data_IF_277238765127
#
_entry.id   IF_277238765127
#
_cell.length_a   1.000
_cell.length_b   1.000
_cell.length_c   1.000
_cell.angle_alpha   90.00
_cell.angle_beta   90.00
_cell.angle_gamma   90.00
#
_symmetry.space_group_name_H-M   'P 1'
#
loop_
_entity.id
_entity.type
_entity.pdbx_description
1 polymer ?
#
# COMPACT_ATOMS: atom_id res chain seq x y z
N UNK A 1 4.12 -21.53 -0.33
CA UNK A 1 3.15 -20.49 0.86
C UNK A 1 2.21 -19.38 -0.30
N UNK A 2 1.22 -19.31 -0.29
CA UNK A 2 0.69 -18.35 -0.96
C UNK A 2 -0.62 -17.50 0.19
N UNK A 3 -0.22 -16.20 -0.14
CA UNK A 3 -1.04 -15.59 0.34
C UNK A 3 -0.80 -13.83 0.81
N UNK A 4 -1.27 -13.12 1.67
CA UNK A 4 -0.48 -11.75 1.86
C UNK A 4 -0.46 -11.46 3.29
N UNK A 5 0.62 -11.26 3.77
CA UNK A 5 1.04 -10.57 4.98
C UNK A 5 0.90 -9.30 4.65
N UNK A 6 0.05 -8.77 6.52
CA UNK A 6 0.01 -7.13 6.55
C UNK A 6 1.33 -7.09 7.82
N UNK A 7 2.35 -6.15 6.98
CA UNK A 7 3.82 -6.30 7.98
C UNK A 7 3.75 -4.64 8.38
N UNK A 8 3.77 -4.47 9.61
CA UNK A 8 4.03 -3.34 10.03
C UNK A 8 5.88 -2.80 10.37
N UNK A 9 6.12 -2.46 8.68
CA UNK A 9 7.50 -2.05 8.16
C UNK A 9 8.53 -1.06 10.01
N UNK A 10 9.17 -1.56 10.37
CA UNK A 10 9.85 -1.06 11.25
C UNK A 10 10.90 0.17 10.77
N UNK A 11 10.92 1.17 11.27
CA UNK A 11 12.23 2.15 10.93
C UNK A 11 13.28 1.67 11.14
N UNK A 12 13.80 2.27 9.87
CA UNK A 12 15.39 1.95 9.57
C UNK A 12 15.48 0.77 8.27
N UNK A 13 14.58 0.18 7.88
CA UNK A 13 14.54 -0.76 7.07
C UNK A 13 13.97 -0.22 5.96
N UNK A 14 14.75 -0.94 4.59
CA UNK A 14 13.77 -0.73 3.19
C UNK A 14 13.05 -1.73 3.43
N UNK A 15 11.64 -1.41 2.27
CA UNK A 15 10.69 -1.92 1.80
C UNK A 15 11.10 -3.62 1.45
N UNK A 16 12.37 -3.65 0.54
CA UNK A 16 12.93 -4.95 0.32
C UNK A 16 13.79 -5.46 1.07
N UNK A 17 14.36 -5.26 2.31
CA UNK A 17 14.97 -6.01 3.10
C UNK A 17 13.93 -6.49 4.11
N UNK A 18 12.98 -5.54 4.66
CA UNK A 18 11.44 -6.23 4.85
C UNK A 18 10.97 -7.18 4.39
N UNK A 19 10.75 -7.24 3.33
CA UNK A 19 10.00 -8.37 2.54
C UNK A 19 11.21 -9.47 2.90
N UNK A 20 12.74 -9.40 2.41
CA UNK A 20 13.40 -10.38 2.84
C UNK A 20 13.71 -11.16 3.95
N UNK A 21 13.55 -10.56 4.63
CA UNK A 21 13.49 -11.02 6.08
C UNK A 21 11.87 -11.43 6.53
N UNK A 22 11.06 -11.30 6.17
CA UNK A 22 9.75 -11.60 5.89
C UNK A 22 9.65 -13.36 5.31
N UNK A 23 10.22 -12.88 3.67
CA UNK A 23 10.41 -13.75 2.87
C UNK A 23 11.26 -15.12 3.47
N UNK A 24 12.00 -15.14 4.09
CA UNK A 24 13.20 -16.20 4.55
C UNK A 24 12.34 -17.13 6.00
N UNK A 25 11.42 -15.98 6.62
CA UNK A 25 10.70 -16.33 8.35
C UNK A 25 9.53 -17.48 7.39
N UNK A 26 9.05 -17.19 6.72
CA UNK A 26 8.19 -17.70 5.56
C UNK A 26 8.40 -19.15 4.73
N UNK A 27 9.55 -18.73 4.24
CA UNK A 27 10.28 -19.57 3.71
C UNK A 27 9.16 -19.86 1.98
N UNK A 28 9.44 -18.47 1.60
CA UNK A 28 8.45 -18.36 0.78
C UNK A 28 9.50 -18.05 -0.39
N UNK A 29 9.12 -19.30 -1.73
CA UNK A 29 10.09 -18.76 -2.76
C UNK A 29 9.58 -17.33 -3.60
N UNK A 30 8.87 -17.12 -3.83
CA UNK A 30 7.80 -15.81 -4.51
C UNK A 30 7.57 -14.82 -3.75
N UNK A 31 7.73 -14.18 -3.61
CA UNK A 31 7.33 -12.63 -2.75
C UNK A 31 7.68 -11.43 -3.20
N UNK A 32 6.65 -10.43 -3.21
CA UNK A 32 6.81 -8.63 -3.23
C UNK A 32 6.20 -7.96 -2.69
N UNK A 33 6.60 -6.91 -2.25
CA UNK A 33 5.38 -5.89 -1.61
C UNK A 33 4.76 -4.91 -2.73
N UNK A 34 3.79 -4.15 -2.01
CA UNK A 34 2.99 -3.24 -2.93
C UNK A 34 3.26 -1.95 -2.41
N UNK A 35 3.79 -1.29 -3.07
CA UNK A 35 4.07 0.13 -2.52
C UNK A 35 5.28 0.23 -2.13
N UNK A 36 6.25 0.94 -2.59
CA UNK A 36 7.68 0.93 -1.19
C UNK A 36 6.90 2.17 -0.16
N UNK A 37 7.97 1.91 0.92
CA UNK A 37 8.14 2.98 2.05
C UNK A 37 9.86 2.77 2.64
N UNK A 38 9.90 4.11 2.22
CA UNK A 38 11.31 4.74 2.65
C UNK A 38 12.01 4.30 4.17
N UNK A 39 13.08 4.21 4.31
CA UNK A 39 13.33 3.82 5.73
C UNK A 39 12.76 4.17 6.63
N UNK A 40 12.95 5.60 6.43
CA UNK A 40 12.01 6.78 7.55
C UNK A 40 11.18 6.39 7.62
N UNK A 41 9.89 6.14 6.78
CA UNK A 41 8.72 4.94 6.79
C UNK A 41 8.84 4.08 7.55
N UNK A 42 7.11 3.86 8.58
CA UNK A 42 6.86 2.54 9.07
C UNK A 42 5.84 2.31 8.76
N UNK A 43 4.78 1.25 9.05
CA UNK A 43 3.82 0.78 9.55
C UNK A 43 3.19 -0.09 8.43
N UNK A 44 2.17 -0.17 7.44
CA UNK A 44 1.63 -0.63 6.70
C UNK A 44 2.27 -1.45 5.45
N UNK A 45 3.08 -2.56 5.32
CA UNK A 45 3.35 -2.60 4.27
C UNK A 45 3.13 -4.28 3.40
N UNK A 46 2.10 -4.29 2.75
CA UNK A 46 1.57 -5.57 2.23
C UNK A 46 2.27 -6.40 1.27
N UNK A 47 2.98 -7.34 2.14
CA UNK A 47 3.45 -8.56 1.41
C UNK A 47 2.62 -9.55 0.95
N UNK A 48 2.43 -9.55 -0.72
CA UNK A 48 2.04 -10.68 -1.94
C UNK A 48 3.13 -11.84 -1.77
N UNK A 49 2.87 -13.32 -1.26
CA UNK A 49 3.44 -14.56 -1.61
C UNK A 49 2.50 -15.32 -2.63
N UNK A 50 3.46 -15.85 -3.29
CA UNK A 50 3.27 -16.89 -4.60
C UNK A 50 1.97 -16.60 -5.14
N UNK A 51 1.29 -16.57 -5.21
CA UNK A 51 -0.24 -16.64 -6.35
C UNK A 51 -0.82 -15.27 -6.27
N UNK A 52 -0.70 -14.68 -4.86
CA UNK A 52 -1.01 -13.15 -4.58
C UNK A 52 -0.09 -12.45 -5.14
N UNK A 53 1.31 -12.62 -5.67
CA UNK A 53 1.47 -11.82 -6.43
C UNK A 53 1.26 -11.22 -7.69
N UNK A 54 0.13 -12.15 -8.10
CA UNK A 54 -0.45 -11.58 -9.66
C UNK A 54 -1.22 -10.38 -9.35
N UNK A 55 -1.72 -10.25 -8.31
CA UNK A 55 -2.86 -9.44 -7.81
C UNK A 55 -2.55 -8.44 -7.32
N UNK A 56 -0.97 -8.19 -6.85
CA UNK A 56 -0.09 -7.35 -6.33
C UNK A 56 -0.57 -5.53 -6.99
N UNK A 57 -0.61 -5.54 -8.16
CA UNK A 57 -1.03 -3.93 -9.29
C UNK A 57 -2.35 -3.52 -8.47
N UNK A 58 -3.14 -3.95 -8.01
CA UNK A 58 -4.47 -3.68 -7.42
C UNK A 58 -4.39 -2.94 -5.99
N UNK A 59 -3.31 -3.53 -4.78
CA UNK A 59 -2.58 -2.83 -3.98
C UNK A 59 -1.64 -1.32 -4.55
N UNK A 60 -0.91 -1.64 -5.18
CA UNK A 60 -0.19 -0.53 -5.74
C UNK A 60 -0.94 0.70 -6.41
N UNK A 61 -2.25 0.55 -6.86
CA UNK A 61 -2.80 1.42 -7.51
C UNK A 61 -4.10 2.11 -6.45
N UNK A 62 -3.95 1.14 -5.35
CA UNK A 62 -4.83 1.68 -3.99
C UNK A 62 -4.86 3.00 -3.46
N UNK A 63 -5.71 4.07 -2.87
CA UNK A 63 -5.31 5.01 -2.35
C UNK A 63 -4.68 4.77 -0.88
N UNK A 64 -4.02 5.67 0.34
CA UNK A 64 -3.00 5.48 0.97
C UNK A 64 -3.63 6.45 2.04
N UNK A 65 -3.54 6.26 3.23
CA UNK A 65 -3.46 6.98 4.76
C UNK A 65 -2.20 7.29 5.12
N UNK A 66 -2.05 8.03 5.77
CA UNK A 66 -0.62 8.42 6.30
C UNK A 66 -0.79 8.97 7.47
N UNK A 67 -0.34 9.06 8.74
CA UNK A 67 0.18 9.89 9.61
C UNK A 67 1.77 10.04 9.82
N UNK A 68 1.90 11.68 9.57
CA UNK A 68 2.71 12.25 9.44
C UNK A 68 3.31 13.43 10.18
N UNK A 69 4.65 13.40 10.65
CA UNK A 69 5.28 14.48 11.53
C UNK A 69 6.26 15.15 10.50
N UNK A 70 6.12 16.72 10.06
CA UNK A 70 7.20 17.62 9.67
C UNK A 70 7.65 19.02 10.58
N UNK A 71 8.76 18.87 10.78
CA UNK A 71 9.37 19.77 10.91
C UNK A 71 9.35 21.35 10.12
N UNK A 72 8.65 22.28 11.10
CA UNK A 72 9.07 23.70 10.57
C UNK A 72 10.31 24.15 11.02
N UNK A 73 10.86 24.88 9.59
CA UNK A 73 11.81 25.53 9.59
C UNK A 73 13.16 25.53 9.22
N UNK A 74 13.15 24.13 8.85
CA UNK A 74 14.42 23.90 8.37
C UNK A 74 14.05 22.68 6.76
N UNK A 75 14.59 23.17 5.91
CA UNK A 75 14.80 22.13 4.86
C UNK A 75 15.79 21.19 4.98
N UNK A 76 15.64 20.10 4.41
CA UNK A 76 16.92 18.99 3.92
C UNK A 76 16.82 18.65 2.45
N UNK A 77 18.16 18.22 2.38
CA UNK A 77 18.58 17.80 0.92
C UNK A 77 17.43 16.76 -0.15
N UNK A 78 16.90 15.70 1.05
CA UNK A 78 15.86 14.64 0.89
C UNK A 78 14.28 14.74 0.82
N UNK A 79 13.86 15.73 1.71
CA UNK A 79 12.54 16.21 2.02
C UNK A 79 12.51 15.77 3.31
N UNK A 80 13.28 14.89 4.04
CA UNK A 80 13.19 14.21 5.44
C UNK A 80 14.23 14.21 6.30
N UNK A 81 14.40 13.62 7.23
CA UNK A 81 15.24 13.77 8.71
C UNK A 81 16.67 12.78 8.38
N UNK A 82 16.87 12.23 7.21
CA UNK A 82 17.56 11.54 6.87
C UNK A 82 18.84 12.46 5.56
N UNK A 83 18.40 13.74 5.45
CA UNK A 83 19.22 14.58 4.42
C UNK A 83 19.92 15.65 5.18
N UNK A 84 20.78 16.04 4.38
CA UNK A 84 21.45 17.09 4.87
C UNK A 84 20.64 18.57 4.93
N UNK A 85 20.70 19.37 6.19
CA UNK A 85 19.91 20.86 6.20
C UNK A 85 21.26 21.29 5.39
N UNK A 86 20.07 22.22 4.40
CA UNK A 86 19.96 23.54 2.81
C UNK A 86 19.65 24.73 3.30
N UNK A 87 18.33 24.69 4.25
CA UNK A 87 18.13 26.16 4.63
C UNK A 87 17.18 26.03 6.06
N UNK A 88 17.57 27.23 6.53
CA UNK A 88 16.67 27.81 7.41
C UNK A 88 16.02 28.78 7.86
N UNK A 89 14.82 28.67 8.48
CA UNK A 89 13.91 30.14 8.51
C UNK A 89 13.44 30.17 9.36
N UNK A 90 12.99 31.45 9.97
CA UNK A 90 12.79 31.76 11.51
C UNK A 90 10.83 30.90 11.12
N UNK A 91 10.28 30.40 11.99
CA UNK A 91 8.67 29.61 12.21
C UNK A 91 7.52 30.54 12.63
N UNK A 92 6.85 31.87 11.72
CA UNK A 92 5.73 32.45 12.35
C UNK A 92 4.49 32.12 11.74
N UNK A 93 4.15 30.49 12.39
CA UNK A 93 3.04 30.18 11.63
C UNK A 93 1.91 29.98 12.61
N UNK A 94 0.75 30.10 12.17
CA UNK A 94 -1.04 30.30 12.95
C UNK A 94 -1.92 29.44 12.62
N UNK A 95 -2.33 28.72 13.75
CA UNK A 95 -3.80 27.27 13.07
C UNK A 95 -4.50 28.17 12.05
N UNK A 96 -4.72 29.54 11.92
CA UNK A 96 -5.59 29.73 10.34
C UNK A 96 -4.12 29.53 9.41
N UNK A 97 -3.27 29.72 9.96
CA UNK A 97 -2.25 29.59 8.37
C UNK A 97 -2.42 27.75 7.83
N UNK A 98 -2.00 27.27 8.71
CA UNK A 98 -2.35 26.10 8.47
C UNK A 98 -3.80 25.13 7.64
N UNK A 99 -4.66 26.14 8.62
CA UNK A 99 -6.12 25.53 7.73
C UNK A 99 -6.42 26.50 6.23
N UNK A 100 -5.80 27.62 6.18
CA UNK A 100 -5.94 28.07 4.68
C UNK A 100 -4.68 26.98 3.97
N UNK A 101 -3.83 26.49 4.74
CA UNK A 101 -2.86 25.89 3.74
C UNK A 101 -3.44 24.64 3.55
N UNK A 102 -3.97 23.89 4.38
CA UNK A 102 -4.69 22.86 4.54
C UNK A 102 -5.56 22.77 3.37
N UNK A 103 -6.39 23.77 3.01
CA UNK A 103 -7.75 23.99 1.69
C UNK A 103 -6.64 24.08 0.81
N UNK A 104 -5.67 24.66 0.39
CA UNK A 104 -4.84 24.65 -0.76
C UNK A 104 -4.54 23.54 -1.57
N UNK A 105 -4.28 22.58 -0.57
CA UNK A 105 -3.24 20.98 -0.63
C UNK A 105 -4.48 20.18 -0.49
N UNK A 106 -5.51 20.51 -0.36
CA UNK A 106 -6.77 19.59 -0.52
C UNK A 106 -7.05 19.41 -1.76
N UNK A 107 -7.88 18.40 -2.36
CA UNK A 107 -7.94 17.81 -3.77
C UNK A 107 -7.09 17.69 -5.08
N UNK A 108 -7.05 18.10 -5.91
CA UNK A 108 -6.19 17.79 -7.16
C UNK A 108 -5.09 18.86 -7.14
N UNK A 109 -3.33 18.05 -6.61
CA UNK A 109 -2.53 18.78 -6.98
C UNK A 109 -1.42 18.47 -8.32
N UNK A 110 -0.68 19.10 -8.52
CA UNK A 110 0.53 18.79 -8.88
C UNK A 110 2.26 18.56 -7.55
N UNK A 111 2.56 17.48 -8.50
CA UNK A 111 3.68 17.41 -7.37
C UNK A 111 4.57 16.64 -8.59
N UNK A 112 6.04 17.25 -8.30
CA UNK A 112 7.76 16.89 -8.96
C UNK A 112 7.91 15.84 -8.26
N UNK A 113 7.78 14.59 -8.63
CA UNK A 113 8.43 13.26 -7.88
C UNK A 113 9.92 13.86 -7.24
N UNK A 114 10.57 13.63 -6.03
CA UNK A 114 11.85 13.62 -5.34
C UNK A 114 12.78 12.98 -6.04
N UNK A 115 13.88 13.30 -6.22
CA UNK A 115 15.42 12.38 -6.80
C UNK A 115 15.48 11.30 -6.17
N UNK A 116 15.20 11.41 -4.96
CA UNK A 116 15.39 10.17 -3.70
C UNK A 116 14.08 9.25 -3.90
N UNK A 117 13.74 8.80 -5.30
CA UNK A 117 13.02 7.78 -5.43
C UNK A 117 12.73 6.40 -6.28
N UNK A 118 11.96 5.84 -6.33
CA UNK A 118 11.94 4.94 -7.31
C UNK A 118 11.46 4.42 -8.34
N UNK A 119 10.90 5.85 -8.97
CA UNK A 119 10.46 5.93 -10.24
C UNK A 119 11.49 5.78 -11.48
N UNK A 120 11.61 5.49 -12.19
CA UNK A 120 13.13 4.81 -13.59
C UNK A 120 12.65 5.68 -14.40
N UNK A 121 13.84 6.27 -14.74
CA UNK A 121 14.28 6.99 -16.18
C UNK A 121 15.01 6.23 -16.93
N UNK A 122 15.23 6.27 -18.37
CA UNK A 122 16.21 5.65 -18.86
C UNK A 122 16.44 4.09 -18.26
N UNK A 123 15.55 3.47 -17.72
CA UNK A 123 15.55 2.08 -17.02
C UNK A 123 16.22 2.05 -15.85
N UNK A 124 17.03 2.99 -15.31
CA UNK A 124 17.68 3.45 -14.05
C UNK A 124 16.69 4.42 -13.00
N UNK A 125 16.23 3.93 -11.21
CA UNK A 125 15.61 4.51 -10.86
C UNK A 125 16.28 5.89 -10.53
N UNK A 126 15.59 6.79 -10.19
CA UNK A 126 16.01 8.57 -10.13
C UNK A 126 17.16 8.09 -8.69
N UNK A 127 16.59 7.87 -7.63
CA UNK A 127 17.73 7.37 -6.64
C UNK A 127 19.15 6.82 -7.19
N UNK A 128 19.03 6.48 -7.81
CA UNK A 128 20.40 5.87 -8.24
C UNK A 128 21.47 6.93 -8.86
N UNK A 129 20.66 8.13 -10.07
CA UNK A 129 21.18 9.28 -10.39
C UNK A 129 21.53 9.77 -9.13
N UNK A 130 20.69 9.99 -7.93
CA UNK A 130 20.76 10.90 -7.28
C UNK A 130 22.19 10.70 -6.13
N UNK A 131 22.13 9.07 -6.11
CA UNK A 131 23.38 8.73 -5.48
C UNK A 131 24.39 9.09 -6.64
N UNK A 132 24.85 9.46 -7.43
CA UNK A 132 25.51 9.71 -8.49
C UNK A 132 26.01 10.95 -8.39
N UNK A 133 25.27 12.05 -7.69
CA UNK A 133 25.50 13.27 -8.07
C UNK A 133 24.69 13.53 -9.35
N UNK A 134 24.20 13.14 -9.69
CA UNK A 134 23.39 13.43 -11.11
C UNK A 134 21.84 14.00 -11.14
N UNK A 135 21.55 15.41 -11.30
CA UNK A 135 20.19 15.89 -11.75
C UNK A 135 19.51 15.13 -12.32
N UNK A 136 18.96 15.14 -12.66
CA UNK A 136 17.33 14.56 -13.46
C UNK A 136 15.99 15.39 -13.37
N UNK A 137 15.79 15.58 -14.91
CA UNK A 137 14.36 16.49 -15.08
C UNK A 137 13.32 15.37 -14.94
N UNK A 138 12.49 16.34 -14.26
CA UNK A 138 11.31 15.61 -13.70
C UNK A 138 10.32 15.91 -13.94
N UNK A 139 9.21 15.26 -14.67
CA UNK A 139 7.77 15.93 -14.55
C UNK A 139 6.72 15.80 -13.97
N UNK A 140 6.29 16.75 -13.67
CA UNK A 140 5.67 17.22 -12.63
C UNK A 140 3.89 16.34 -12.66
N UNK A 141 3.37 15.51 -11.72
CA UNK A 141 2.51 14.73 -11.98
C UNK A 141 0.89 14.90 -11.27
N UNK A 142 -0.03 15.07 -11.60
CA UNK A 142 -1.76 15.33 -10.98
C UNK A 142 -1.50 13.90 -9.60
N UNK A 143 -1.11 13.98 -8.27
CA UNK A 143 -1.98 13.37 -7.59
C UNK A 143 -3.25 14.45 -6.85
N UNK A 144 -4.24 13.17 -6.03
CA UNK A 144 -5.64 13.83 -5.68
C UNK A 144 -4.98 13.72 -3.77
N UNK A 145 -5.24 14.41 -2.94
CA UNK A 145 -5.18 15.06 -1.52
C UNK A 145 -6.78 14.56 -1.09
N UNK A 146 -6.83 13.54 -0.88
CA UNK A 146 -8.47 13.33 -0.61
C UNK A 146 -9.41 14.09 0.92
N UNK A 147 -8.10 13.99 1.89
CA UNK A 147 -8.09 14.79 3.11
C UNK A 147 -7.01 14.73 3.44
N UNK A 148 -6.49 16.39 3.92
CA UNK A 148 -5.41 16.32 4.56
C UNK A 148 -6.12 17.47 6.45
N UNK A 149 -5.74 16.62 7.03
CA UNK A 149 -5.98 17.60 8.72
C UNK A 149 -4.40 17.87 8.84
N UNK A 150 -4.11 19.26 9.50
CA UNK A 150 -3.06 19.45 10.41
C UNK A 150 -3.26 20.17 11.32
N UNK A 151 -2.82 20.18 12.63
CA UNK A 151 -2.02 20.58 13.62
C UNK A 151 -0.85 20.97 14.24
N UNK A 152 -0.57 22.38 14.39
CA UNK A 152 0.67 22.55 15.79
C UNK A 152 1.04 21.71 16.59
N UNK A 153 2.01 21.14 16.40
CA UNK A 153 2.85 20.14 17.43
C UNK A 153 4.27 20.65 18.17
N UNK A 154 3.94 21.49 19.24
CA UNK A 154 5.48 21.90 19.53
C UNK A 154 6.30 20.79 20.09
N UNK A 155 7.51 20.86 19.92
CA UNK A 155 8.04 19.50 19.80
C UNK A 155 8.92 20.02 21.04
N UNK A 156 9.01 19.86 22.80
CA UNK A 156 9.35 20.83 23.19
C UNK A 156 9.53 22.17 23.26
N UNK A 157 10.90 21.94 23.63
CA UNK A 157 11.32 23.96 23.46
C UNK A 157 12.17 23.71 21.85
N UNK A 158 12.48 22.96 21.60
CA UNK A 158 13.59 23.51 20.60
C UNK A 158 12.99 23.15 19.06
N UNK A 159 11.56 22.79 18.70
CA UNK A 159 11.09 23.63 17.44
C UNK A 159 9.62 23.20 17.66
N UNK A 160 9.14 23.56 16.48
CA UNK A 160 7.43 23.42 15.81
C UNK A 160 7.51 22.52 14.62
N UNK A 161 6.37 21.69 15.09
CA UNK A 161 6.31 20.28 13.98
C UNK A 161 4.88 20.44 13.46
N UNK A 162 4.26 20.41 12.60
CA UNK A 162 2.88 19.72 12.25
C UNK A 162 3.14 18.33 12.20
N UNK A 163 1.90 18.20 12.53
CA UNK A 163 1.22 16.78 12.51
C UNK A 163 0.12 16.53 11.55
N UNK A 164 -0.03 15.83 11.09
CA UNK A 164 -0.64 15.83 9.43
C UNK A 164 -1.15 14.18 9.25
N UNK A 165 -2.39 14.26 8.95
CA UNK A 165 -3.19 13.35 8.83
C UNK A 165 -3.60 13.13 6.98
N UNK A 166 -3.00 12.08 6.03
CA UNK A 166 -3.23 12.33 4.57
C UNK A 166 -3.66 11.51 4.33
N UNK A 167 -4.86 11.58 3.58
CA UNK A 167 -5.16 10.18 2.45
C UNK A 167 -5.15 10.96 1.03
N UNK A 168 -4.41 9.72 0.32
CA UNK A 168 -4.63 10.68 -1.15
C UNK A 168 -4.40 9.21 -2.17
N UNK A 169 -4.31 10.05 -3.18
CA UNK A 169 -4.30 8.61 -4.63
C UNK A 169 -2.84 8.33 -4.64
N UNK A 170 -2.60 6.92 -5.59
CA UNK A 170 -1.25 6.28 -5.56
C UNK A 170 -0.15 7.76 -6.45
N UNK A 171 0.71 7.69 -5.91
CA UNK A 171 1.92 8.10 -6.22
C UNK A 171 2.10 9.69 -6.05
N UNK A 172 1.19 9.55 -4.78
CA UNK A 172 1.86 10.49 -3.99
C UNK A 172 2.91 10.97 -3.18
N UNK A 173 3.97 11.86 -3.14
CA UNK A 173 4.96 11.53 -1.94
C UNK A 173 4.70 12.80 -0.59
N UNK A 174 4.73 11.99 0.02
CA UNK A 174 4.31 13.23 1.36
C UNK A 174 5.77 13.97 1.50
N UNK A 175 6.72 13.22 1.70
CA UNK A 175 7.98 14.29 1.38
C UNK A 175 8.19 16.19 0.80
N UNK A 176 7.81 15.71 -0.69
CA UNK A 176 7.49 16.64 -1.59
C UNK A 176 6.03 17.68 -0.35
N UNK A 177 4.69 16.69 0.05
CA UNK A 177 3.87 17.54 0.00
C UNK A 177 3.92 18.19 1.64
N UNK A 178 4.67 17.60 2.47
CA UNK A 178 5.42 18.48 3.58
C UNK A 178 6.58 19.90 3.17
N UNK A 179 7.18 19.69 1.99
CA UNK A 179 7.88 20.56 1.59
C UNK A 179 7.58 21.57 0.92
N UNK A 180 6.40 21.12 0.20
CA UNK A 180 5.46 22.38 -0.36
C UNK A 180 4.57 23.11 0.70
N UNK A 181 4.18 22.54 1.72
CA UNK A 181 3.59 23.31 2.57
C UNK A 181 4.21 23.87 3.54
N UNK A 182 5.35 23.60 3.52
CA UNK A 182 6.64 24.52 4.70
C UNK A 182 6.89 25.67 3.59
N UNK A 183 6.88 25.72 2.14
CA UNK A 183 7.26 26.68 1.09
C UNK A 183 6.11 27.60 1.50
N UNK A 184 4.95 26.83 1.29
CA UNK A 184 3.38 27.68 1.31
C UNK A 184 3.51 28.78 2.90
N UNK A 185 3.49 27.97 3.68
CA UNK A 185 3.93 28.78 5.56
C UNK A 185 4.83 29.48 5.10
N UNK A 186 5.83 29.77 4.02
CA UNK A 186 7.46 30.36 4.16
C UNK A 186 8.17 30.37 5.19
N UNK A 187 8.34 29.28 6.10
CA UNK A 187 9.47 28.96 6.73
C UNK A 187 9.72 27.53 6.19
N UNK A 188 9.76 26.53 5.15
CA UNK A 188 10.05 25.60 4.79
C UNK A 188 9.58 24.58 5.91
N UNK A 189 9.78 23.11 5.35
CA UNK A 189 9.75 22.09 6.26
C UNK A 189 10.39 20.70 5.33
N UNK A 190 10.47 19.73 6.40
CA UNK A 190 11.36 18.47 6.25
C UNK A 190 10.25 17.19 7.31
N UNK A 191 10.07 16.33 6.50
CA UNK A 191 9.64 14.99 7.42
C UNK A 191 10.32 14.53 8.23
N UNK A 192 9.93 14.01 9.53
CA UNK A 192 10.79 13.75 10.79
C UNK A 192 9.87 11.73 11.04
N UNK A 193 8.81 11.88 10.94
CA UNK A 193 8.29 10.91 11.06
C UNK A 193 7.08 10.55 9.80
N UNK A 194 7.06 9.18 9.07
CA UNK A 194 5.49 9.36 8.27
C UNK A 194 5.48 7.46 8.99
N UNK A 195 4.03 7.32 8.76
CA UNK A 195 3.60 6.08 9.12
C UNK A 195 2.26 5.97 7.91
N UNK A 196 2.44 4.56 7.26
CA UNK A 196 1.22 4.15 6.66
C UNK A 196 0.15 3.61 7.42
N UNK A 197 -1.11 4.34 7.55
CA UNK A 197 -2.01 3.12 8.33
C UNK A 197 -3.01 2.80 7.50
N UNK A 198 -3.25 2.97 6.63
CA UNK A 198 -4.18 2.26 5.83
C UNK A 198 -3.59 2.32 4.30
N UNK A 199 -4.22 0.58 3.51
CA UNK A 199 -4.06 0.96 2.25
C UNK A 199 -4.75 -0.24 1.66
N UNK A 200 -5.56 0.13 0.47
CA UNK A 200 -6.20 -0.80 -0.63
C UNK A 200 -7.38 -1.48 0.67
N UNK A 201 -7.88 -1.11 1.20
CA UNK A 201 -8.80 -1.34 2.87
C UNK A 201 -8.25 -2.59 3.71
N UNK A 202 -7.11 -2.09 3.87
CA UNK A 202 -6.08 -2.97 4.78
C UNK A 202 -5.97 -1.67 6.16
N UNK A 203 -5.54 -2.04 7.10
CA UNK A 203 -5.61 -1.38 8.05
C UNK A 203 -4.15 -1.61 8.87
N UNK A 204 -3.45 -1.27 9.28
CA UNK A 204 -2.74 -1.24 9.86
C UNK A 204 -2.76 -1.96 11.57
N UNK A 205 -3.73 -1.77 12.44
CA UNK A 205 -4.08 -2.34 13.29
C UNK A 205 -4.00 -4.20 13.13
N UNK A 206 -4.18 -4.36 11.62
CA UNK A 206 -4.30 -5.97 11.26
C UNK A 206 -2.89 -6.56 10.77
N UNK A 207 -1.45 -5.59 11.36
CA UNK A 207 -0.63 -6.00 10.66
C UNK A 207 0.16 -6.70 12.02
N UNK A 208 1.40 -7.63 11.29
CA UNK A 208 2.51 -8.19 12.56
C UNK A 208 3.47 -7.48 11.97
N UNK A 209 4.46 -7.00 13.56
CA UNK A 209 5.49 -6.74 13.50
C UNK A 209 6.70 -8.08 13.03
N UNK A 210 8.18 -7.41 12.49
CA UNK A 210 9.15 -8.41 12.28
C UNK A 210 9.62 -8.79 13.55
N UNK A 211 9.72 -8.74 14.70
CA UNK A 211 9.44 -9.00 15.71
C UNK A 211 8.58 -9.86 16.03
N UNK A 212 7.34 -9.93 16.14
CA UNK A 212 6.52 -11.11 16.56
C UNK A 212 6.40 -11.89 15.73
N UNK A 213 7.16 -12.18 14.22
CA UNK A 213 7.44 -13.22 13.30
C UNK A 213 8.22 -13.86 13.57
N UNK A 214 9.54 -13.68 14.27
CA UNK A 214 10.15 -13.95 14.28
C UNK A 214 10.14 -14.60 15.65
N UNK A 215 9.83 -14.53 16.83
CA UNK A 215 9.16 -15.41 17.85
C UNK A 215 7.84 -16.43 17.32
N UNK A 216 7.44 -16.30 16.65
CA UNK A 216 6.58 -17.50 16.09
C UNK A 216 7.15 -18.65 15.97
N UNK A 217 6.51 -19.63 15.92
CA UNK A 217 6.64 -21.04 15.22
C UNK A 217 6.06 -21.12 13.59
N UNK A 218 6.44 -21.91 12.92
CA UNK A 218 6.28 -21.83 11.72
C UNK A 218 5.44 -21.83 11.45
N UNK A 219 3.80 -22.50 11.96
CA UNK A 219 2.96 -22.65 11.88
C UNK A 219 2.05 -21.20 11.70
N UNK A 220 2.33 -20.85 12.78
CA UNK A 220 1.56 -19.48 13.75
C UNK A 220 2.16 -18.32 12.78
N UNK A 221 3.34 -18.33 11.82
CA UNK A 221 3.80 -17.81 10.88
C UNK A 221 2.57 -17.62 9.79
N UNK A 222 2.48 -19.17 8.94
CA UNK A 222 1.70 -19.52 8.33
C UNK A 222 0.19 -18.72 8.29
N UNK A 223 -0.11 -19.15 9.65
CA UNK A 223 -1.53 -18.26 10.23
C UNK A 223 -1.41 -16.68 9.93
N UNK A 224 -0.62 -16.11 10.31
CA UNK A 224 -0.75 -14.51 9.59
C UNK A 224 -1.03 -14.55 8.36
N UNK A 225 -1.11 -15.08 7.35
CA UNK A 225 -1.40 -15.11 6.12
C UNK A 225 -2.92 -14.70 5.45
N UNK A 226 -3.24 -13.64 5.10
CA UNK A 226 -4.53 -13.88 4.70
C UNK A 226 -4.97 -14.69 3.14
N UNK A 227 -6.08 -14.82 2.71
CA UNK A 227 -6.04 -15.63 1.33
C UNK A 227 -5.78 -14.40 0.52
N UNK A 228 -5.06 -15.13 -0.64
CA UNK A 228 -5.04 -14.19 -1.99
C UNK A 228 -6.49 -13.58 -2.59
N UNK A 229 -7.64 -13.94 -1.94
CA UNK A 229 -8.62 -13.37 -2.26
C UNK A 229 -9.25 -11.72 -1.53
N UNK A 230 -8.16 -11.83 -0.45
CA UNK A 230 -8.54 -10.36 0.42
C UNK A 230 -7.71 -9.39 -0.76
N UNK A 231 -7.30 -9.73 -1.46
CA UNK A 231 -7.03 -8.51 -2.78
C UNK A 231 -7.81 -7.83 -3.62
N UNK A 232 -9.05 -8.75 -3.20
CA UNK A 232 -10.34 -8.81 -4.27
C UNK A 232 -11.43 -8.69 -3.83
N UNK A 233 -11.56 -7.62 -2.59
CA UNK A 233 -12.61 -7.55 -1.41
C UNK A 233 -13.68 -6.43 -2.61
N UNK A 234 -12.81 -5.50 -3.03
CA UNK A 234 -13.87 -4.86 -4.26
C UNK A 234 -14.33 -5.29 -5.53
N UNK A 235 -14.26 -6.52 -5.70
CA UNK A 235 -14.60 -7.11 -7.29
C UNK A 235 -15.77 -7.65 -6.99
N UNK A 236 -16.43 -7.30 -7.78
CA UNK A 236 -17.75 -8.24 -8.52
C UNK A 236 -17.41 -9.48 -8.90
N UNK A 237 -18.20 -10.68 -7.78
CA UNK A 237 -18.05 -12.11 -8.21
C UNK A 237 -18.60 -12.68 -9.29
N UNK A 238 -18.33 -13.61 -9.96
CA UNK A 238 -18.61 -14.37 -10.95
C UNK A 238 -18.11 -15.54 -10.86
N UNK A 239 -19.19 -16.55 -10.77
CA UNK A 239 -18.77 -17.97 -10.86
C UNK A 239 -19.61 -18.85 -12.16
N UNK A 240 -18.30 -19.67 -12.54
CA UNK A 240 -18.64 -20.64 -13.50
C UNK A 240 -18.88 -21.39 -13.41
N UNK A 241 -19.08 -22.85 -13.86
CA UNK A 241 -19.54 -23.97 -14.28
C UNK A 241 -17.99 -24.91 -14.33
N UNK A 242 -18.07 -26.05 -14.04
CA UNK A 242 -17.01 -26.67 -14.51
C UNK A 242 -16.56 -26.39 -15.82
N UNK A 243 -16.96 -26.52 -17.51
CA UNK A 243 -16.70 -26.30 -18.49
C UNK A 243 -16.15 -24.91 -18.55
N UNK A 244 -17.00 -24.24 -18.21
CA UNK A 244 -16.77 -22.55 -18.50
C UNK A 244 -15.12 -22.12 -17.64
N UNK A 245 -15.15 -22.41 -16.42
CA UNK A 245 -13.46 -22.52 -15.62
C UNK A 245 -13.10 -23.20 -16.38
N UNK A 246 -12.54 -24.47 -17.03
CA UNK A 246 -11.37 -24.78 -17.87
C UNK A 246 -11.21 -23.68 -18.72
N UNK A 247 -12.37 -23.56 -19.61
CA UNK A 247 -12.09 -22.57 -20.89
C UNK A 247 -11.34 -20.95 -20.50
N UNK A 248 -11.73 -20.63 -19.55
CA UNK A 248 -11.54 -19.47 -18.81
C UNK A 248 -9.99 -19.99 -18.45
N UNK A 249 -9.66 -20.31 -17.61
CA UNK A 249 -8.05 -20.57 -17.10
C UNK A 249 -7.00 -20.85 -18.86
N UNK A 250 -7.71 -21.10 -19.50
CA UNK A 250 -7.17 -21.56 -21.00
C UNK A 250 -7.20 -19.94 -21.68
N UNK A 251 -7.23 -19.15 -21.07
CA UNK A 251 -7.90 -17.57 -21.38
C UNK A 251 -8.41 -17.29 -22.49
N UNK A 252 -9.97 -18.16 -22.69
CA UNK A 252 -10.63 -18.18 -23.55
C UNK A 252 -11.89 -17.28 -23.23
N UNK A 253 -12.31 -16.32 -23.45
CA UNK A 253 -13.70 -15.48 -23.23
C UNK A 253 -14.99 -16.01 -22.70
N UNK A 254 -15.71 -15.62 -21.97
CA UNK A 254 -16.90 -16.66 -21.84
C UNK A 254 -18.19 -15.56 -22.08
N UNK A 255 -19.09 -16.06 -22.64
CA UNK A 255 -20.15 -15.43 -22.65
C UNK A 255 -21.28 -15.76 -21.70
N UNK A 256 -22.24 -14.97 -21.06
CA UNK A 256 -23.22 -14.77 -19.85
C UNK A 256 -24.01 -13.73 -19.88
N UNK A 257 -24.90 -13.69 -18.68
CA UNK A 257 -25.75 -12.47 -18.52
C UNK A 257 -25.07 -11.64 -17.11
N UNK A 258 -24.09 -11.40 -17.48
CA UNK A 258 -23.66 -10.40 -16.96
C UNK A 258 -23.53 -8.78 -17.11
N UNK A 259 -23.69 -8.01 -16.13
CA UNK A 259 -24.15 -6.59 -16.46
C UNK A 259 -22.42 -6.16 -16.71
N UNK A 260 -22.16 -5.22 -17.11
CA UNK A 260 -20.48 -4.43 -17.49
C UNK A 260 -19.64 -4.21 -16.15
N UNK A 261 -19.04 -4.29 -16.24
CA UNK A 261 -17.92 -4.60 -14.89
C UNK A 261 -16.87 -4.79 -15.15
N UNK A 262 -16.07 -3.76 -14.93
CA UNK A 262 -14.55 -3.32 -15.00
C UNK A 262 -13.15 -4.33 -14.30
N UNK A 263 -13.78 -4.57 -12.92
CA UNK A 263 -13.63 -5.53 -11.97
C UNK A 263 -14.31 -6.70 -11.68
N UNK A 264 -13.90 -7.91 -11.60
CA UNK A 264 -14.53 -8.93 -11.35
C UNK A 264 -13.63 -10.20 -10.95
N UNK A 265 -13.80 -10.91 -9.54
CA UNK A 265 -13.20 -11.76 -9.11
C UNK A 265 -14.06 -13.15 -9.66
N UNK A 266 -13.47 -13.80 -10.53
CA UNK A 266 -13.83 -15.25 -11.16
C UNK A 266 -13.48 -16.69 -10.50
N UNK A 267 -14.46 -17.19 -10.07
CA UNK A 267 -14.73 -18.59 -9.27
C UNK A 267 -14.85 -19.25 -10.24
N UNK A 268 -14.80 -20.91 -9.66
CA UNK A 268 -14.87 -22.24 -10.64
C UNK A 268 -15.20 -23.51 -9.34
N UNK A 269 -15.46 -24.54 -9.50
CA UNK A 269 -15.44 -25.09 -8.59
C UNK A 269 -14.41 -25.80 -8.34
N UNK A 270 -13.95 -26.20 -7.21
CA UNK A 270 -12.15 -26.88 -6.88
C UNK A 270 -12.03 -27.94 -7.69
N UNK A 271 -11.16 -28.36 -8.69
CA UNK A 271 -10.59 -29.78 -8.96
C UNK A 271 -10.93 -30.72 -8.16
N UNK A 272 -11.86 -31.18 -7.85
CA UNK A 272 -12.31 -32.86 -6.44
C UNK A 272 -13.53 -32.70 -6.52
N UNK A 273 -13.72 -34.14 -6.54
CA UNK A 273 -15.29 -34.84 -5.84
C UNK A 273 -16.58 -33.60 -5.56
N UNK A 274 -17.89 -33.49 -6.18
CA UNK A 274 -19.16 -32.72 -6.17
C UNK A 274 -19.57 -32.03 -5.24
N UNK A 275 -18.60 -31.71 -4.11
CA UNK A 275 -19.16 -30.87 -3.25
C UNK A 275 -17.90 -29.68 -2.62
N UNK A 276 -16.71 -29.76 -3.83
CA UNK A 276 -15.77 -28.77 -3.24
C UNK A 276 -16.25 -27.41 -3.38
N UNK A 277 -15.57 -26.78 -2.77
CA UNK A 277 -15.36 -24.84 -2.33
C UNK A 277 -14.86 -24.66 -3.64
N UNK A 278 -15.70 -23.16 -3.63
CA UNK A 278 -15.19 -22.09 -4.68
C UNK A 278 -13.85 -21.98 -4.50
N UNK A 279 -13.05 -21.97 -5.83
CA UNK A 279 -12.29 -21.75 -6.19
C UNK A 279 -11.73 -20.52 -6.52
N UNK A 280 -10.83 -19.72 -6.17
CA UNK A 280 -10.47 -18.22 -7.42
C UNK A 280 -9.34 -19.24 -8.25
N UNK A 281 -10.66 -18.46 -9.41
CA UNK A 281 -9.88 -18.73 -10.76
C UNK A 281 -8.61 -17.42 -11.39
N UNK A 282 -8.83 -16.23 -11.11
CA UNK A 282 -8.35 -15.04 -11.48
C UNK A 282 -8.98 -13.98 -11.51
N UNK A 283 -8.90 -12.68 -12.16
CA UNK A 283 -9.98 -12.05 -12.77
C UNK A 283 -10.00 -11.26 -13.50
N UNK A 284 -10.92 -11.08 -14.21
CA UNK A 284 -11.58 -10.26 -15.32
C UNK A 284 -11.95 -8.94 -15.34
N UNK A 285 -12.61 -8.82 -16.46
CA UNK A 285 -13.68 -7.52 -16.86
C UNK A 285 -14.88 -8.19 -17.80
N UNK A 286 -16.29 -7.42 -17.66
CA UNK A 286 -17.12 -8.13 -18.65
C UNK A 286 -17.51 -7.06 -18.79
N UNK A 287 -17.48 -6.83 -20.62
CA UNK A 287 -18.31 -6.17 -21.45
C UNK A 287 -19.45 -6.66 -22.33
N UNK A 288 -20.39 -6.17 -22.23
CA UNK A 288 -21.12 -6.43 -22.95
C UNK A 288 -22.04 -8.22 -23.13
N UNK A 289 -22.01 -8.43 -22.00
CA UNK A 289 -22.11 -10.37 -21.20
C UNK A 289 -20.87 -11.04 -21.80
N UNK A 290 -19.63 -10.49 -22.08
CA UNK A 290 -18.32 -11.10 -22.26
C UNK A 290 -17.42 -11.08 -21.45
N UNK A 291 -17.57 -12.12 -20.54
CA UNK A 291 -15.87 -12.45 -19.61
C UNK A 291 -14.87 -12.09 -20.03
N UNK A 292 -13.77 -11.56 -19.97
CA UNK A 292 -12.61 -11.54 -20.59
C UNK A 292 -11.50 -11.54 -19.30
N UNK A 293 -10.64 -12.91 -19.83
CA UNK A 293 -9.81 -13.26 -18.55
C UNK A 293 -8.40 -11.86 -18.55
N UNK A 294 -8.33 -11.58 -17.38
CA UNK A 294 -6.93 -10.48 -16.95
C UNK A 294 -5.85 -11.07 -16.19
N UNK A 295 -5.65 -11.60 -15.07
CA UNK A 295 -5.17 -12.41 -14.37
C UNK A 295 -5.86 -14.04 -14.36
N UNK A 296 -5.02 -14.77 -14.31
CA UNK A 296 -5.14 -16.23 -14.62
C UNK A 296 -4.08 -17.20 -13.10
N UNK A 297 -4.86 -17.78 -12.29
CA UNK A 297 -4.48 -18.49 -11.39
C UNK A 297 -3.98 -20.05 -12.12
N UNK A 298 -2.51 -20.32 -12.13
CA UNK A 298 -2.51 -22.10 -12.93
C UNK A 298 -3.37 -23.07 -11.96
N UNK A 299 -3.58 -24.53 -12.51
CA UNK A 299 -4.35 -25.02 -12.10
C UNK A 299 -3.18 -25.53 -10.94
N UNK A 300 -2.28 -25.58 -10.90
CA UNK A 300 -1.31 -25.75 -9.40
C UNK A 300 -1.20 -24.60 -8.31
N UNK A 301 -1.19 -23.42 -8.70
CA UNK A 301 -1.55 -22.67 -7.64
C UNK A 301 -3.14 -22.31 -6.83
N UNK A 302 -3.63 -23.11 -7.43
CA UNK A 302 -5.31 -23.29 -7.29
C UNK A 302 -5.05 -24.56 -6.22
N UNK A 303 -4.87 -25.58 -7.07
CA UNK A 303 -4.43 -26.21 -6.04
C UNK A 303 -4.23 -26.31 -4.76
N UNK A 304 -2.98 -25.73 -4.70
CA UNK A 304 -1.99 -25.22 -3.81
C UNK A 304 -3.12 -24.10 -2.88
N UNK A 305 -3.18 -23.41 -3.15
CA UNK A 305 -4.72 -22.41 -2.08
C UNK A 305 -5.78 -23.34 -1.57
N UNK A 306 -6.37 -23.91 -2.45
CA UNK A 306 -7.55 -24.84 -1.80
C UNK A 306 -7.00 -25.66 -0.62
N UNK A 307 -5.90 -26.37 -0.86
CA UNK A 307 -5.47 -27.70 0.16
C UNK A 307 -4.77 -26.85 1.20
N UNK A 308 -3.83 -25.53 1.26
CA UNK A 308 -3.76 -24.72 2.55
C UNK A 308 -4.96 -24.16 3.01
N UNK A 309 -6.50 -24.41 2.73
CA UNK A 309 -7.20 -24.03 3.46
C UNK A 309 -7.83 -24.96 3.99
N UNK A 310 -7.71 -26.37 3.66
CA UNK A 310 -8.19 -27.26 3.76
C UNK A 310 -7.08 -27.57 5.18
N UNK A 311 -6.26 -27.39 5.13
CA UNK A 311 -4.89 -27.64 6.41
C UNK A 311 -4.77 -26.62 7.72
N UNK A 312 -5.43 -25.64 7.20
CA UNK A 312 -5.62 -24.98 8.20
C UNK A 312 -7.17 -24.72 9.27
N UNK A 313 -6.90 -24.93 10.16
CA UNK A 313 -7.82 -24.70 11.05
C UNK A 313 -8.74 -23.48 10.70
N UNK A 314 -10.02 -23.68 10.69
CA UNK A 314 -10.72 -21.88 10.55
C UNK A 314 -10.29 -20.65 11.66
N UNK A 315 -9.96 -19.91 11.07
CA UNK A 315 -10.55 -18.63 11.50
C UNK A 315 -10.95 -17.55 11.18
N UNK A 316 -11.92 -17.17 12.06
CA UNK A 316 -13.05 -16.90 11.86
C UNK A 316 -12.88 -15.48 11.24
N UNK A 317 -14.00 -14.68 10.39
CA UNK A 317 -14.55 -14.47 9.44
C UNK A 317 -14.85 -12.87 10.78
N UNK A 318 -13.72 -11.77 11.47
CA UNK A 318 -13.71 -10.43 11.82
C UNK A 318 -14.59 -10.08 10.95
N UNK A 319 -15.91 -9.56 10.71
CA UNK A 319 -16.99 -8.64 10.69
C UNK A 319 -16.06 -7.54 10.52
N UNK A 320 -16.40 -6.87 9.25
CA UNK A 320 -15.25 -5.50 9.36
C UNK A 320 -15.89 -4.15 10.31
N UNK A 321 -15.14 -3.30 11.10
CA UNK A 321 -15.74 -2.76 12.09
C UNK A 321 -16.25 -1.41 11.57
N UNK A 322 -17.46 -1.33 11.93
CA UNK A 322 -18.54 -0.26 11.30
C UNK A 322 -17.94 1.08 12.13
N UNK A 323 -17.65 2.17 11.75
CA UNK A 323 -17.33 3.84 12.20
C UNK A 323 -16.08 3.60 12.84
N UNK A 324 -15.44 5.03 11.80
CA UNK A 324 -14.43 6.19 12.44
C UNK A 324 -14.50 6.45 13.91
N UNK A 325 -14.21 5.74 14.65
CA UNK A 325 -14.00 6.79 16.04
C UNK A 325 -12.69 7.85 15.58
N UNK A 326 -13.25 9.01 16.23
CA UNK A 326 -12.01 9.84 16.13
C UNK A 326 -10.62 9.87 17.21
N UNK A 327 -9.77 9.11 17.00
CA UNK A 327 -8.55 9.13 17.68
C UNK A 327 -8.63 10.30 18.26
N UNK A 328 -7.90 10.86 19.56
CA UNK A 328 -7.68 12.54 19.74
C UNK A 328 -6.35 11.67 19.74
N UNK A 329 -5.68 13.20 19.38
CA UNK A 329 -4.18 13.28 19.10
C UNK A 329 -3.31 13.50 20.26
N UNK A 330 -3.66 12.97 21.30
CA UNK A 330 -2.79 12.99 22.59
C UNK A 330 -1.69 11.66 23.04
N UNK A 331 -1.37 10.55 21.39
CA UNK A 331 -0.55 9.65 21.78
C UNK A 331 0.48 9.23 20.70
N UNK A 332 0.84 10.24 20.17
CA UNK A 332 2.28 10.23 19.26
C UNK A 332 3.09 11.44 20.01
#
# INVERSE_FOLDING_TARGET
VHGVLLLDKPLGLSSNDALQKAKWLLRGEKAGHTGTLDPLATGLLPLCFGAATKFSQLQLDADKTYEAVARLGLKTSTGDAEGELIEERPVKVTEQDLSDVAMRFTGRIRQIPPMHSALKKDGKALYEYARAGIEVEREARDVTIYKLNMALAPVGIEYIAIKMIVKCSKGTYIRTLAEDIGEALGCGAHLTALRRVETGGFDVAQCVTLAALEAMTDEERLSQLLPVESLLSEHTVVTLDTENAGRFLSGLRRRGDWPDNGQVAVYGPSTGSGQAPRALLGTGHVVAGELIPERLLSPLEIEKIVGDCESGSSVLHAAPPSALQTTDFDEI
#
